data_IF_612686840016
#
_entry.id   IF_612686840016
#
_cell.length_a   1.000
_cell.length_b   1.000
_cell.length_c   1.000
_cell.angle_alpha   90.00
_cell.angle_beta   90.00
_cell.angle_gamma   90.00
#
_symmetry.space_group_name_H-M   'P 1'
#
loop_
_entity.id
_entity.type
_entity.pdbx_description
1 polymer ?
#
# COMPACT_ATOMS: atom_id res chain seq x y z
N UNK A 1 -17.51 -2.12 -12.82
CA UNK A 1 -16.38 -2.10 -11.69
C UNK A 1 -16.07 -0.43 -11.64
N UNK A 2 -16.04 -0.40 -10.00
CA UNK A 2 -15.47 0.91 -9.91
C UNK A 2 -14.48 0.85 -9.34
N UNK A 3 -13.03 1.46 -9.76
CA UNK A 3 -11.76 1.42 -9.45
C UNK A 3 -11.62 3.05 -8.43
N UNK A 4 -10.88 2.67 -7.08
CA UNK A 4 -10.61 4.37 -6.81
C UNK A 4 -9.04 4.05 -7.19
N UNK A 5 -8.58 5.43 -7.71
CA UNK A 5 -7.61 6.24 -8.20
C UNK A 5 -7.53 6.91 -7.19
N UNK A 6 -5.96 7.21 -6.39
CA UNK A 6 -5.75 7.64 -5.34
C UNK A 6 -4.57 8.81 -5.33
N UNK A 7 -4.55 10.77 -5.19
CA UNK A 7 -3.00 11.19 -5.07
C UNK A 7 -3.23 11.85 -6.57
N UNK A 8 -2.23 11.93 -6.73
CA UNK A 8 -0.98 12.38 -7.87
C UNK A 8 -1.68 11.74 -9.42
N UNK A 9 -1.47 12.29 -10.43
CA UNK A 9 -1.00 11.89 -11.57
C UNK A 9 -2.78 11.13 -11.83
N UNK A 10 -3.80 11.47 -11.53
CA UNK A 10 -5.03 10.68 -11.57
C UNK A 10 -5.22 10.15 -13.20
N UNK A 11 -4.87 11.05 -14.11
CA UNK A 11 -5.55 10.96 -15.53
C UNK A 11 -4.29 9.98 -16.25
N UNK A 12 -3.50 10.05 -16.00
CA UNK A 12 -2.15 8.85 -16.10
C UNK A 12 -2.58 7.47 -15.86
N UNK A 13 -2.73 7.75 -14.05
CA UNK A 13 -2.94 6.15 -14.04
C UNK A 13 -4.51 5.59 -14.62
N UNK A 14 -5.29 6.23 -14.35
CA UNK A 14 -6.48 5.84 -14.95
C UNK A 14 -6.01 5.29 -16.74
N UNK A 15 -5.19 6.34 -17.99
CA UNK A 15 -4.80 5.54 -19.10
C UNK A 15 -3.79 4.38 -18.69
N UNK A 16 -2.88 3.98 -17.96
CA UNK A 16 -2.16 3.15 -17.65
C UNK A 16 -3.26 2.01 -17.72
N UNK A 17 -4.21 1.95 -16.40
CA UNK A 17 -4.75 0.76 -15.87
C UNK A 17 -5.93 0.43 -17.50
N UNK A 18 -6.20 1.39 -17.68
CA UNK A 18 -6.93 0.80 -19.13
C UNK A 18 -6.62 0.37 -20.23
N UNK A 19 -5.28 0.82 -20.85
CA UNK A 19 -4.22 0.10 -21.57
C UNK A 19 -4.24 -1.24 -21.58
N UNK A 20 -3.76 -1.56 -19.82
CA UNK A 20 -3.29 -2.74 -19.65
C UNK A 20 -4.78 -3.98 -19.52
N UNK A 21 -5.32 -3.07 -19.23
CA UNK A 21 -7.22 -3.86 -18.84
C UNK A 21 -7.52 -3.93 -20.39
N UNK A 22 -7.27 -3.28 -21.38
CA UNK A 22 -7.72 -3.42 -23.00
C UNK A 22 -6.93 -4.11 -23.49
N UNK A 23 -5.72 -4.31 -23.20
CA UNK A 23 -5.06 -5.10 -23.57
C UNK A 23 -4.95 -6.92 -23.32
N UNK A 24 -5.46 -6.75 -21.64
CA UNK A 24 -5.90 -8.16 -21.18
C UNK A 24 -6.97 -8.97 -21.41
N UNK A 25 -8.00 -7.56 -22.15
CA UNK A 25 -9.43 -8.18 -22.24
C UNK A 25 -9.08 -9.20 -23.83
N UNK A 26 -8.07 -8.29 -24.45
CA UNK A 26 -7.92 -8.80 -25.86
C UNK A 26 -8.59 -7.41 -27.05
N UNK A 27 -8.93 -6.37 -26.29
CA UNK A 27 -8.94 -5.26 -27.06
C UNK A 27 -10.57 -5.38 -26.91
N UNK A 28 -10.81 -3.80 -26.80
CA UNK A 28 -12.36 -3.88 -26.90
C UNK A 28 -13.32 -3.64 -27.78
N UNK A 29 -12.99 -4.82 -28.81
CA UNK A 29 -14.08 -5.19 -29.62
C UNK A 29 -14.33 -6.25 -29.40
N UNK A 30 -13.64 -7.19 -28.27
CA UNK A 30 -14.36 -8.27 -27.48
C UNK A 30 -15.43 -8.61 -26.88
N UNK A 31 -16.20 -7.34 -26.60
CA UNK A 31 -17.79 -6.96 -26.36
C UNK A 31 -18.52 -5.90 -26.86
N UNK A 32 -19.77 -6.60 -26.73
CA UNK A 32 -20.77 -5.40 -28.01
C UNK A 32 -20.63 -3.71 -27.08
N UNK A 33 -19.92 -3.40 -25.91
CA UNK A 33 -20.03 -2.54 -25.56
C UNK A 33 -18.74 -2.39 -24.37
N UNK A 34 -18.33 -1.48 -24.20
CA UNK A 34 -16.83 -1.57 -23.61
C UNK A 34 -16.73 0.71 -23.05
N UNK A 35 -17.31 0.44 -21.96
CA UNK A 35 -16.98 2.32 -21.59
C UNK A 35 -15.78 1.90 -20.30
N UNK A 36 -15.26 3.37 -20.14
CA UNK A 36 -14.29 3.80 -19.23
C UNK A 36 -14.93 5.46 -19.05
N UNK A 37 -14.99 5.60 -17.62
CA UNK A 37 -15.40 6.74 -17.38
C UNK A 37 -14.89 7.18 -16.20
N UNK A 38 -13.73 8.21 -16.18
CA UNK A 38 -13.41 8.62 -15.12
C UNK A 38 -13.91 10.11 -14.03
N UNK A 39 -14.27 9.69 -13.03
CA UNK A 39 -14.79 10.97 -12.39
C UNK A 39 -13.40 11.64 -11.16
N UNK A 40 -13.39 12.74 -11.40
CA UNK A 40 -12.47 13.66 -10.71
C UNK A 40 -13.15 14.04 -9.29
N UNK A 41 -12.59 13.10 -8.19
CA UNK A 41 -12.95 14.29 -7.25
C UNK A 41 -12.05 14.44 -5.99
N UNK A 42 -10.89 13.39 -6.63
CA UNK A 42 -9.46 14.35 -5.87
C UNK A 42 -9.43 16.26 -5.64
N UNK A 43 -8.98 16.18 -4.05
CA UNK A 43 -8.60 17.61 -4.32
C UNK A 43 -7.10 17.76 -4.38
N UNK A 44 -6.90 19.20 -4.77
CA UNK A 44 -5.47 19.43 -4.47
C UNK A 44 -5.10 19.39 -2.60
N UNK A 45 -3.93 19.09 -2.27
CA UNK A 45 -3.27 19.09 -0.79
C UNK A 45 -4.88 18.69 0.00
N UNK A 46 -5.17 17.18 -0.27
CA UNK A 46 -6.15 16.75 0.37
C UNK A 46 -6.31 16.79 2.16
N UNK A 47 -7.28 17.05 2.53
CA UNK A 47 -7.43 16.72 4.26
C UNK A 47 -7.56 15.56 4.75
N UNK A 48 -8.44 14.88 3.93
CA UNK A 48 -8.54 13.35 4.51
C UNK A 48 -8.09 12.26 3.23
N UNK A 49 -8.14 11.14 3.68
CA UNK A 49 -7.97 9.67 2.36
C UNK A 49 -9.01 9.96 1.32
N UNK A 50 -10.49 10.05 1.89
CA UNK A 50 -11.09 10.04 0.79
C UNK A 50 -10.99 11.57 -0.10
N UNK A 51 -10.69 12.06 0.47
CA UNK A 51 -10.61 13.68 -0.78
C UNK A 51 -9.43 13.63 -1.59
N UNK A 52 -8.32 12.35 -1.27
CA UNK A 52 -7.63 11.96 -2.26
C UNK A 52 -7.92 11.01 -3.52
N UNK A 53 -9.67 11.01 -3.42
CA UNK A 53 -9.96 9.78 -4.37
C UNK A 53 -10.43 10.63 -5.69
N UNK A 54 -10.56 9.62 -6.88
CA UNK A 54 -11.04 9.83 -8.10
C UNK A 54 -11.59 8.10 -8.18
N UNK A 55 -12.41 8.19 -9.38
CA UNK A 55 -13.22 7.01 -9.30
C UNK A 55 -13.36 6.93 -10.89
N UNK A 56 -12.72 5.48 -11.59
CA UNK A 56 -12.47 4.94 -12.78
C UNK A 56 -13.28 3.83 -12.63
N UNK A 57 -14.63 4.24 -13.56
CA UNK A 57 -15.67 3.19 -13.93
C UNK A 57 -15.60 2.59 -15.09
N UNK A 58 -14.80 1.18 -14.85
CA UNK A 58 -15.37 0.25 -16.16
C UNK A 58 -16.84 -0.31 -16.14
N UNK A 59 -17.28 -0.46 -17.20
CA UNK A 59 -18.79 -0.89 -17.79
C UNK A 59 -18.55 -1.82 -19.16
N UNK A 60 -18.73 -2.94 -19.17
CA UNK A 60 -18.89 -4.10 -20.64
C UNK A 60 -20.01 -4.75 -20.44
N UNK A 61 -20.64 -5.00 -21.41
CA UNK A 61 -21.68 -5.44 -22.03
C UNK A 61 -21.59 -6.63 -23.39
N UNK A 62 -21.91 -7.52 -22.64
CA UNK A 62 -22.22 -8.76 -23.88
C UNK A 62 -23.02 -10.16 -23.84
N UNK A 63 -23.92 -10.30 -24.69
CA UNK A 63 -24.87 -11.27 -24.65
C UNK A 63 -24.26 -13.10 -24.48
N UNK A 64 -22.91 -13.06 -24.49
CA UNK A 64 -22.25 -14.71 -23.81
C UNK A 64 -21.99 -14.46 -22.19
N UNK A 65 -22.78 -15.09 -21.74
CA UNK A 65 -22.69 -15.10 -20.22
C UNK A 65 -20.89 -15.56 -19.98
N UNK A 66 -20.47 -16.33 -20.74
CA UNK A 66 -19.30 -16.81 -20.21
C UNK A 66 -17.97 -16.11 -20.18
N UNK A 67 -18.07 -15.15 -21.08
CA UNK A 67 -16.84 -13.88 -20.93
C UNK A 67 -17.36 -13.23 -19.75
N UNK A 68 -18.03 -12.76 -19.02
CA UNK A 68 -18.14 -12.49 -17.95
C UNK A 68 -17.27 -12.87 -16.92
N UNK A 69 -17.21 -13.94 -16.47
CA UNK A 69 -16.24 -14.64 -15.50
C UNK A 69 -15.37 -14.91 -15.03
N UNK A 70 -14.88 -15.11 -16.19
CA UNK A 70 -13.55 -14.76 -16.85
C UNK A 70 -12.34 -13.75 -16.46
N UNK A 71 -13.35 -12.65 -16.15
CA UNK A 71 -13.09 -11.42 -15.93
C UNK A 71 -12.87 -11.30 -14.23
N UNK A 72 -13.46 -11.68 -13.63
CA UNK A 72 -13.89 -11.67 -12.05
C UNK A 72 -12.75 -12.51 -11.73
N UNK A 73 -11.94 -13.65 -11.97
CA UNK A 73 -10.97 -14.30 -11.19
C UNK A 73 -9.62 -13.44 -11.70
N UNK A 74 -9.52 -13.46 -12.76
CA UNK A 74 -8.21 -12.50 -12.77
C UNK A 74 -7.90 -11.07 -11.88
N UNK A 75 -8.65 -10.95 -11.71
CA UNK A 75 -9.01 -8.93 -10.71
C UNK A 75 -8.51 -9.36 -8.75
N UNK A 76 -9.15 -11.01 -8.54
CA UNK A 76 -9.06 -11.25 -7.99
C UNK A 76 -7.18 -11.82 -7.10
N UNK A 77 -6.93 -12.76 -8.41
CA UNK A 77 -5.27 -13.16 -8.45
C UNK A 77 -4.56 -12.02 -8.13
N UNK A 78 -4.85 -11.27 -8.69
CA UNK A 78 -4.07 -9.32 -8.96
C UNK A 78 -3.87 -8.71 -7.18
N UNK A 79 -5.20 -8.96 -6.37
CA UNK A 79 -5.35 -8.11 -5.16
C UNK A 79 -4.26 -8.78 -4.48
N UNK A 80 -3.98 -10.00 -4.36
CA UNK A 80 -2.91 -10.84 -3.42
C UNK A 80 -1.47 -10.57 -3.95
N UNK A 81 -0.95 -10.35 -4.99
CA UNK A 81 0.95 -10.63 -5.28
C UNK A 81 1.08 -9.25 -5.68
N UNK A 82 0.50 -7.49 -5.58
CA UNK A 82 0.98 -6.85 -6.37
C UNK A 82 1.39 -5.60 -5.36
N UNK A 83 0.23 -5.08 -4.12
CA UNK A 83 0.42 -3.59 -3.86
C UNK A 83 -0.05 -4.16 -2.30
N UNK A 84 0.50 -3.99 -0.78
CA UNK A 84 0.05 -4.55 0.02
C UNK A 84 -1.42 -3.45 0.00
N UNK A 85 -2.60 -3.65 0.78
CA UNK A 85 -3.73 -2.95 0.82
C UNK A 85 -4.97 -3.13 0.21
N UNK A 86 -5.16 -4.11 -0.60
CA UNK A 86 -6.24 -3.82 -1.89
C UNK A 86 -7.28 -3.87 -1.12
N UNK A 87 -8.59 -3.23 -1.51
CA UNK A 87 -9.85 -3.17 -0.92
C UNK A 87 -10.60 -3.30 -2.21
N UNK A 88 -12.08 -4.17 -2.21
CA UNK A 88 -13.01 -3.51 -2.86
C UNK A 88 -14.43 -3.18 -1.73
N UNK A 89 -15.36 -2.45 -2.69
CA UNK A 89 -16.07 -2.16 -1.31
C UNK A 89 -17.59 -3.14 -1.75
N UNK A 90 -17.44 -3.78 -2.32
CA UNK A 90 -18.52 -5.57 -2.36
C UNK A 90 -17.77 -6.37 -3.03
N UNK A 91 -17.93 -7.56 -2.95
CA UNK A 91 -17.13 -9.11 -3.18
C UNK A 91 -17.86 -9.15 -4.88
N UNK A 92 -17.06 -9.68 -5.62
CA UNK A 92 -17.79 -10.90 -6.85
C UNK A 92 -18.58 -11.69 -6.27
N UNK A 93 -19.21 -12.49 -6.90
CA UNK A 93 -20.00 -13.57 -6.21
C UNK A 93 -19.57 -15.11 -7.02
N UNK A 94 -19.91 -15.43 -6.82
CA UNK A 94 -20.70 -16.44 -5.69
C UNK A 94 -19.13 -17.22 -4.40
N UNK A 95 -20.25 -17.07 -3.04
CA UNK A 95 -19.53 -17.39 -2.13
C UNK A 95 -19.15 -18.68 -1.93
N UNK A 96 -17.69 -18.83 -0.82
CA UNK A 96 -17.08 -20.03 -0.36
C UNK A 96 -16.82 -19.48 1.23
N UNK A 97 -16.75 -20.35 2.51
CA UNK A 97 -16.89 -20.35 3.45
C UNK A 97 -15.90 -19.27 4.24
N UNK A 98 -16.06 -18.54 4.84
CA UNK A 98 -15.05 -17.39 5.56
C UNK A 98 -14.65 -17.98 7.07
N UNK A 99 -13.03 -18.11 7.19
CA UNK A 99 -12.25 -18.79 8.21
C UNK A 99 -12.03 -16.99 8.90
N UNK A 100 -12.52 -16.86 10.40
CA UNK A 100 -11.77 -16.23 10.97
C UNK A 100 -10.40 -16.60 12.00
N UNK A 101 -9.28 -15.84 11.58
CA UNK A 101 -8.24 -16.00 11.79
C UNK A 101 -8.46 -15.31 13.46
N UNK A 102 -8.23 -16.55 14.88
CA UNK A 102 -7.48 -16.20 16.17
C UNK A 102 -6.13 -16.80 16.31
N UNK A 103 -5.33 -15.50 16.31
CA UNK A 103 -4.08 -15.57 16.61
C UNK A 103 -3.88 -16.15 18.13
N UNK A 104 -3.47 -17.35 18.09
CA UNK A 104 -3.04 -17.81 19.72
C UNK A 104 -1.62 -18.37 19.69
N UNK A 105 -0.67 -18.04 20.59
CA UNK A 105 0.40 -18.69 20.46
C UNK A 105 0.43 -20.27 20.62
N UNK A 106 0.98 -20.70 19.94
CA UNK A 106 1.14 -22.52 20.22
C UNK A 106 2.25 -22.64 20.44
N UNK A 107 2.68 -23.35 21.43
CA UNK A 107 4.55 -23.49 21.89
C UNK A 107 5.01 -24.56 20.50
N UNK A 108 6.13 -24.02 20.30
CA UNK A 108 6.75 -24.93 19.78
C UNK A 108 6.97 -26.44 20.28
N UNK A 109 7.03 -26.82 21.34
CA UNK A 109 6.77 -28.15 21.92
C UNK A 109 5.19 -29.05 21.34
N UNK A 110 5.04 -28.33 20.98
CA UNK A 110 3.45 -29.38 20.08
C UNK A 110 3.46 -29.23 18.46
N UNK A 111 4.81 -28.95 17.98
CA UNK A 111 4.98 -29.02 16.17
C UNK A 111 6.28 -29.36 16.17
N UNK A 112 6.03 -30.68 15.46
CA UNK A 112 7.05 -31.44 14.29
C UNK A 112 7.13 -30.69 12.91
N UNK A 113 8.14 -30.14 12.70
CA UNK A 113 8.41 -29.78 11.02
C UNK A 113 9.20 -30.88 10.85
N UNK A 114 8.88 -31.51 8.98
CA UNK A 114 8.99 -32.05 8.48
C UNK A 114 9.75 -31.26 7.24
N UNK A 115 10.88 -31.59 6.13
CA UNK A 115 11.12 -31.60 5.11
C UNK A 115 10.98 -32.75 3.60
N UNK A 116 10.73 -32.07 3.11
CA UNK A 116 10.36 -33.14 1.99
C UNK A 116 11.10 -32.64 0.49
N UNK A 117 12.41 -33.23 0.62
CA UNK A 117 13.49 -33.06 -0.54
C UNK A 117 13.13 -34.67 -1.39
N UNK A 118 13.47 -34.62 -2.53
CA UNK A 118 13.69 -35.36 -3.66
C UNK A 118 12.95 -37.03 -3.15
N UNK A 119 12.02 -36.97 -2.93
CA UNK A 119 10.70 -38.26 -2.11
C UNK A 119 11.35 -38.29 -0.48
N UNK A 120 12.35 -37.79 0.08
CA UNK A 120 12.40 -38.86 1.03
C UNK A 120 12.32 -37.11 2.06
N UNK A 121 11.12 -37.80 3.43
CA UNK A 121 11.15 -36.99 4.75
C UNK A 121 12.06 -37.19 5.43
N UNK A 122 12.50 -35.68 5.79
CA UNK A 122 13.36 -36.00 6.98
C UNK A 122 12.80 -34.33 8.29
N UNK A 123 12.44 -35.50 9.55
CA UNK A 123 11.86 -34.63 10.78
C UNK A 123 13.17 -33.68 11.40
N UNK A 124 12.74 -31.87 10.90
CA UNK A 124 13.46 -31.40 11.84
C UNK A 124 13.62 -31.18 13.29
N UNK A 125 14.42 -31.14 13.94
CA UNK A 125 14.39 -30.94 15.30
C UNK A 125 14.37 -29.28 15.60
N UNK A 126 13.64 -29.27 16.87
CA UNK A 126 13.20 -27.75 17.41
C UNK A 126 14.31 -26.87 17.24
N UNK A 127 14.65 -25.90 15.91
CA UNK A 127 15.50 -24.73 16.26
C UNK A 127 15.01 -24.51 17.60
N UNK A 128 16.22 -24.49 18.76
CA UNK A 128 16.26 -24.04 20.20
C UNK A 128 16.43 -22.39 19.67
N UNK A 129 15.41 -21.40 19.83
CA UNK A 129 15.50 -20.49 19.87
C UNK A 129 16.19 -19.52 20.96
N UNK A 130 17.60 -18.85 20.54
CA UNK A 130 18.39 -18.65 21.80
C UNK A 130 17.49 -17.75 22.55
N UNK A 131 17.22 -17.70 24.24
CA UNK A 131 16.41 -16.57 24.34
C UNK A 131 17.27 -15.37 24.52
N UNK A 132 18.82 -15.08 24.13
CA UNK A 132 19.25 -14.17 23.81
C UNK A 132 19.52 -13.69 22.70
N UNK A 133 19.07 -13.17 21.95
CA UNK A 133 19.21 -12.69 20.20
C UNK A 133 19.79 -11.34 20.84
N UNK A 134 21.19 -11.33 20.50
CA UNK A 134 21.79 -10.18 20.56
C UNK A 134 20.39 -9.28 19.66
N UNK A 135 19.98 -7.67 20.05
CA UNK A 135 19.67 -6.94 18.82
C UNK A 135 20.86 -6.33 17.70
N UNK A 136 20.49 -6.65 16.35
CA UNK A 136 21.13 -6.71 15.47
C UNK A 136 21.77 -5.10 15.84
N UNK A 137 22.64 -4.25 15.77
CA UNK A 137 22.65 -3.37 14.97
C UNK A 137 22.15 -2.45 14.39
N UNK A 138 21.86 -1.50 13.82
CA UNK A 138 21.62 -0.81 12.98
C UNK A 138 22.42 -0.23 11.95
N UNK A 139 23.26 -0.54 10.64
CA UNK A 139 24.28 0.42 10.14
C UNK A 139 24.35 0.98 9.87
N UNK A 140 24.86 1.94 10.12
CA UNK A 140 25.56 3.51 10.68
C UNK A 140 25.76 3.37 8.80
N UNK A 141 24.88 4.39 8.29
CA UNK A 141 25.21 4.40 6.85
C UNK A 141 26.02 6.12 6.82
N UNK A 142 26.63 6.76 6.23
CA UNK A 142 26.97 7.64 6.30
C UNK A 142 26.11 8.68 5.42
N UNK A 143 25.02 9.33 6.03
CA UNK A 143 24.20 10.11 5.51
C UNK A 143 24.74 11.58 5.48
N UNK A 144 24.44 12.62 4.02
CA UNK A 144 24.76 13.64 4.01
C UNK A 144 24.23 14.66 5.18
N UNK A 145 24.69 16.40 5.18
CA UNK A 145 23.84 16.57 5.83
C UNK A 145 22.67 17.22 5.54
N UNK A 146 22.03 18.37 5.63
CA UNK A 146 20.26 18.79 5.21
C UNK A 146 20.48 19.13 3.84
N UNK A 147 20.03 19.44 2.96
CA UNK A 147 20.21 19.59 1.75
C UNK A 147 20.34 21.54 1.89
N UNK A 148 21.49 22.46 1.46
CA UNK A 148 21.37 23.61 1.34
C UNK A 148 20.74 24.01 0.37
N UNK A 149 19.43 23.96 -0.04
CA UNK A 149 18.88 24.65 -1.14
C UNK A 149 17.94 25.71 -1.26
N UNK A 150 17.22 26.55 -1.65
CA UNK A 150 16.15 27.21 -2.00
C UNK A 150 14.78 25.89 -1.63
N UNK A 151 14.31 26.30 -0.74
CA UNK A 151 12.62 25.63 -0.41
C UNK A 151 11.54 26.37 -0.80
N UNK A 152 10.94 25.07 -1.72
CA UNK A 152 9.72 24.89 -2.46
C UNK A 152 8.28 24.78 -2.35
N UNK A 153 7.31 25.13 -2.56
CA UNK A 153 6.21 24.31 -2.19
C UNK A 153 6.24 22.87 -3.36
N UNK A 154 5.92 21.84 -3.03
CA UNK A 154 5.50 20.52 -3.81
C UNK A 154 5.18 19.78 -3.38
N UNK A 155 3.76 18.70 -3.81
CA UNK A 155 3.59 17.72 -3.61
C UNK A 155 4.81 16.55 -3.15
N UNK A 156 4.14 15.98 -1.59
CA UNK A 156 5.43 15.15 -1.19
C UNK A 156 5.76 14.40 -2.04
N UNK A 157 5.00 13.25 -2.99
CA UNK A 157 5.04 12.99 -3.98
C UNK A 157 6.02 13.00 -5.32
N UNK A 158 6.38 13.91 -5.03
CA UNK A 158 7.39 14.59 -6.12
C UNK A 158 8.98 14.26 -5.63
N UNK A 159 9.27 14.09 -4.21
CA UNK A 159 10.79 14.22 -3.97
C UNK A 159 10.61 12.62 -3.19
N UNK A 160 9.51 12.13 -3.10
CA UNK A 160 9.36 10.49 -2.44
C UNK A 160 8.59 9.42 -3.18
N UNK A 161 8.62 8.32 -3.19
CA UNK A 161 8.01 7.22 -3.57
C UNK A 161 7.34 6.69 -2.16
N UNK A 162 6.13 5.71 -1.77
CA UNK A 162 5.47 5.15 -1.11
C UNK A 162 4.96 3.81 -1.35
N UNK A 163 4.63 3.27 -0.02
CA UNK A 163 3.96 2.22 -0.38
C UNK A 163 3.05 1.96 1.20
N UNK A 164 2.05 1.39 1.53
CA UNK A 164 1.14 0.82 2.28
C UNK A 164 0.60 0.21 2.06
N UNK A 165 -0.39 -0.52 3.20
CA UNK A 165 -1.33 -1.21 3.55
C UNK A 165 -1.39 -2.18 4.71
N UNK A 166 -2.16 -2.64 4.74
CA UNK A 166 -2.87 -4.00 6.08
C UNK A 166 -1.86 -4.65 7.00
N UNK A 167 -1.77 -4.41 8.41
CA UNK A 167 -1.10 -6.02 9.01
C UNK A 167 -1.91 -5.97 10.34
N UNK A 168 -2.97 -6.85 9.48
CA UNK A 168 -4.33 -7.03 9.97
C UNK A 168 -4.79 -5.70 10.55
N UNK A 169 -5.46 -5.85 11.35
CA UNK A 169 -5.84 -4.31 12.29
C UNK A 169 -4.81 -2.99 12.25
N UNK A 170 -3.54 -3.30 11.87
CA UNK A 170 -2.97 -2.05 11.67
C UNK A 170 -2.99 -1.94 10.14
N UNK A 171 -2.30 -0.79 10.09
CA UNK A 171 -1.36 -0.14 8.67
C UNK A 171 0.33 -0.17 8.98
N UNK A 172 0.48 -0.63 7.29
CA UNK A 172 2.19 0.08 7.33
C UNK A 172 2.17 1.24 6.49
N UNK A 173 3.15 2.01 6.19
CA UNK A 173 3.77 3.23 5.48
C UNK A 173 5.11 3.40 5.94
N UNK A 174 5.45 3.18 4.20
CA UNK A 174 6.82 3.47 4.14
C UNK A 174 6.73 4.56 3.29
N UNK A 175 7.80 4.89 2.97
CA UNK A 175 8.47 6.45 2.57
C UNK A 175 9.80 6.36 2.36
N UNK A 176 10.10 6.02 0.91
CA UNK A 176 11.48 6.14 0.39
C UNK A 176 11.97 7.70 -0.20
N UNK A 177 13.49 7.95 -0.38
CA UNK A 177 13.74 8.87 -1.30
C UNK A 177 14.78 8.48 -2.19
N UNK A 178 15.02 8.73 -3.01
CA UNK A 178 15.86 8.73 -4.43
C UNK A 178 17.41 8.62 -4.17
N UNK A 179 17.66 9.60 -3.32
CA UNK A 179 18.84 9.99 -3.19
C UNK A 179 19.17 9.71 -1.21
N UNK A 180 20.49 10.05 -1.28
CA UNK A 180 20.61 10.49 0.72
C UNK A 180 20.45 11.58 0.82
N UNK A 181 20.43 12.50 0.40
CA UNK A 181 20.30 13.83 0.60
C UNK A 181 18.53 14.00 0.27
N UNK A 182 18.25 13.50 -0.43
CA UNK A 182 16.41 13.47 -0.26
C UNK A 182 16.15 12.80 1.16
N UNK A 183 17.17 11.66 1.50
CA UNK A 183 16.61 11.01 3.19
C UNK A 183 17.03 11.68 3.99
N UNK A 184 17.83 12.46 3.98
CA UNK A 184 18.63 13.27 5.48
C UNK A 184 17.28 14.14 5.52
N UNK A 185 16.56 15.06 4.60
CA UNK A 185 15.70 15.75 4.68
C UNK A 185 14.16 15.08 5.17
N UNK A 186 13.76 13.58 4.45
CA UNK A 186 12.81 12.69 5.04
C UNK A 186 12.90 12.70 6.32
N UNK A 187 14.21 12.30 7.08
CA UNK A 187 14.78 11.25 8.18
C UNK A 187 14.03 12.44 9.38
N UNK A 188 14.60 14.04 8.82
CA UNK A 188 14.19 14.90 9.83
C UNK A 188 12.72 15.48 9.75
N UNK A 189 12.25 15.66 8.47
CA UNK A 189 11.15 16.52 8.36
C UNK A 189 9.61 15.41 8.82
N UNK A 190 9.72 13.94 8.47
CA UNK A 190 8.85 13.58 8.55
C UNK A 190 8.90 12.39 9.50
N UNK A 191 8.52 12.79 10.95
CA UNK A 191 8.23 12.69 12.54
C UNK A 191 6.88 12.03 12.43
N UNK A 192 6.78 11.56 13.63
CA UNK A 192 5.53 11.21 13.56
C UNK A 192 4.15 11.83 13.87
N UNK A 193 4.92 13.04 14.80
CA UNK A 193 4.18 14.44 14.90
C UNK A 193 3.88 15.24 13.43
N UNK A 194 4.96 15.31 12.84
CA UNK A 194 4.73 15.79 11.50
C UNK A 194 3.64 14.84 10.67
N UNK A 195 3.40 13.20 10.54
CA UNK A 195 2.73 12.82 9.93
C UNK A 195 1.32 13.06 10.33
N UNK A 196 1.18 13.19 11.74
CA UNK A 196 0.01 13.29 12.30
C UNK A 196 -0.62 14.68 11.64
N UNK A 197 0.34 15.64 11.44
CA UNK A 197 -0.16 17.14 11.05
C UNK A 197 -0.88 16.90 9.20
N UNK A 198 0.21 16.26 8.46
CA UNK A 198 -0.08 15.44 7.38
C UNK A 198 -0.99 14.76 7.31
N UNK A 199 -1.93 13.95 8.00
CA UNK A 199 -2.69 13.10 8.22
C UNK A 199 -3.31 13.16 9.43
N UNK A 200 -4.27 14.19 9.14
CA UNK A 200 -5.15 14.19 10.52
C UNK A 200 -6.28 13.31 11.18
N UNK A 201 -6.82 12.42 9.77
CA UNK A 201 -7.54 11.54 10.26
C UNK A 201 -6.66 10.52 10.99
N UNK A 202 -5.22 10.48 11.25
CA UNK A 202 -4.20 9.38 11.45
C UNK A 202 -3.68 10.03 13.33
N UNK A 203 -4.50 11.05 13.65
CA UNK A 203 -3.82 11.96 14.52
C UNK A 203 -4.00 11.30 16.11
N UNK A 204 -5.23 10.52 16.34
CA UNK A 204 -5.54 9.51 17.34
C UNK A 204 -4.76 8.08 18.04
N UNK A 205 -4.34 7.84 16.48
CA UNK A 205 -3.97 6.20 16.75
C UNK A 205 -2.52 6.57 16.87
N UNK A 206 -2.13 5.17 17.55
CA UNK A 206 -0.65 5.22 18.08
C UNK A 206 0.60 4.57 16.69
N UNK A 207 1.37 5.27 16.68
CA UNK A 207 2.32 5.38 15.50
C UNK A 207 3.57 4.91 15.65
N UNK A 208 4.26 4.58 15.30
CA UNK A 208 6.17 4.16 15.92
C UNK A 208 6.58 4.30 14.20
N UNK A 209 7.61 4.97 14.57
CA UNK A 209 8.56 5.69 13.23
C UNK A 209 9.80 4.48 13.46
N UNK A 210 9.94 3.62 12.36
CA UNK A 210 11.55 3.17 12.03
C UNK A 210 12.51 3.37 11.33
N UNK A 211 13.42 3.96 11.21
CA UNK A 211 14.46 4.34 10.44
C UNK A 211 15.04 3.10 9.44
N UNK A 212 15.27 3.17 8.65
CA UNK A 212 15.70 2.42 7.67
C UNK A 212 16.73 2.96 6.38
N UNK A 213 18.15 3.62 7.35
CA UNK A 213 18.98 4.25 6.03
C UNK A 213 19.53 3.41 4.93
N UNK A 214 19.93 2.21 5.02
CA UNK A 214 20.37 1.28 4.16
C UNK A 214 19.24 1.52 3.12
N UNK A 215 17.76 1.39 3.41
CA UNK A 215 16.88 1.91 2.16
C UNK A 215 16.39 3.04 1.81
N UNK A 216 17.57 4.30 2.36
CA UNK A 216 16.94 5.31 2.56
C UNK A 216 15.37 6.37 2.58
N UNK A 217 14.74 5.05 3.25
CA UNK A 217 13.48 5.09 4.11
C UNK A 217 13.00 5.40 5.75
N UNK A 218 12.14 5.61 5.66
CA UNK A 218 11.63 5.92 6.55
C UNK A 218 10.30 4.81 6.83
N UNK A 219 9.51 4.16 8.07
CA UNK A 219 8.30 3.39 7.70
C UNK A 219 7.52 3.59 9.02
N UNK A 220 6.44 3.72 8.95
CA UNK A 220 5.67 4.16 10.13
C UNK A 220 4.39 2.80 10.21
N UNK A 221 4.47 2.41 11.55
CA UNK A 221 3.57 1.24 12.00
C UNK A 221 2.13 1.88 12.88
N UNK A 222 0.63 1.99 12.11
CA UNK A 222 -0.20 2.51 12.42
C UNK A 222 -1.37 1.46 13.11
N UNK A 223 -1.09 1.56 14.58
CA UNK A 223 -1.83 0.84 15.54
C UNK A 223 -3.62 0.78 15.56
N UNK A 224 -3.81 -0.35 15.32
CA UNK A 224 -5.47 0.15 15.60
C UNK A 224 -6.20 0.75 13.98
N UNK A 225 -6.06 1.38 13.08
CA UNK A 225 -6.42 2.10 12.27
C UNK A 225 -7.75 1.43 10.93
N UNK A 226 -7.44 0.10 11.35
CA UNK A 226 -8.23 -0.78 10.36
C UNK A 226 -9.21 -1.68 11.71
N UNK A 227 -9.26 -1.26 12.71
CA UNK A 227 -10.28 -2.36 13.41
C UNK A 227 -9.77 -3.51 13.87
N UNK A 228 -10.46 -4.65 13.82
CA UNK A 228 -10.15 -5.77 13.71
C UNK A 228 -10.14 -6.79 12.37
N UNK A 229 -9.45 -5.44 11.40
CA UNK A 229 -8.88 -6.08 10.41
C UNK A 229 -9.98 -5.62 9.10
N UNK A 230 -9.52 -6.36 7.84
CA UNK A 230 -9.98 -5.96 6.58
C UNK A 230 -11.60 -5.91 6.42
N UNK A 231 -12.49 -7.09 7.35
CA UNK A 231 -13.66 -7.92 6.92
C UNK A 231 -14.21 -7.29 8.34
N UNK A 232 -13.73 -6.31 9.04
CA UNK A 232 -14.32 -5.31 10.11
C UNK A 232 -14.24 -3.77 10.06
N UNK A 233 -13.68 -3.64 8.78
CA UNK A 233 -12.50 -2.53 9.02
C UNK A 233 -13.97 -1.22 8.08
N UNK A 234 -14.50 -0.53 8.77
CA UNK A 234 -15.58 0.58 7.93
C UNK A 234 -15.16 1.94 7.86
N UNK A 235 -13.73 2.10 6.85
CA UNK A 235 -13.41 2.84 5.56
C UNK A 235 -13.49 2.99 4.54
N UNK A 236 -13.30 3.59 3.73
CA UNK A 236 -13.77 3.60 2.54
C UNK A 236 -12.28 2.65 1.92
N UNK A 237 -11.28 2.94 2.44
CA UNK A 237 -10.15 1.80 1.85
C UNK A 237 -10.01 1.17 3.32
N UNK A 238 -10.91 -0.49 3.57
CA UNK A 238 -10.36 -1.18 4.33
C UNK A 238 -8.73 -1.57 4.68
N UNK A 239 -8.02 -1.48 3.56
CA UNK A 239 -7.00 -1.92 3.58
C UNK A 239 -5.68 -1.29 3.20
N UNK A 240 -5.77 0.10 4.13
CA UNK A 240 -4.72 1.02 3.75
C UNK A 240 -4.06 1.16 2.34
N UNK A 241 -4.29 0.78 1.22
CA UNK A 241 -3.61 0.94 0.06
C UNK A 241 -3.77 2.56 -0.24
N UNK A 242 -4.39 3.16 -0.01
CA UNK A 242 -4.53 4.63 -0.46
C UNK A 242 -3.94 5.66 0.59
N UNK A 243 -3.17 5.49 1.47
CA UNK A 243 -2.66 5.96 2.17
C UNK A 243 -1.63 6.47 1.87
N UNK A 244 -0.49 5.84 1.36
CA UNK A 244 0.83 6.44 0.36
C UNK A 244 0.60 7.13 0.14
N UNK A 245 -0.54 7.31 -1.15
CA UNK A 245 -0.46 8.18 -2.27
C UNK A 245 -1.20 9.36 -1.91
N UNK A 246 -2.36 8.95 -0.51
CA UNK A 246 -3.18 10.47 0.03
C UNK A 246 -1.67 11.65 0.15
N UNK A 247 -0.77 10.62 1.23
CA UNK A 247 0.33 11.54 1.73
C UNK A 247 1.42 12.04 0.75
N UNK A 248 1.62 11.55 -0.37
CA UNK A 248 1.91 11.90 -1.68
C UNK A 248 1.49 13.27 -2.08
N UNK A 249 -0.05 13.52 -2.16
CA UNK A 249 -0.69 14.24 -2.77
C UNK A 249 -0.48 15.26 -1.67
N UNK A 250 -0.20 15.31 -0.86
CA UNK A 250 0.15 16.80 0.42
C UNK A 250 1.24 17.64 -0.01
N UNK A 251 0.76 18.74 0.22
CA UNK A 251 1.50 19.87 -0.48
C UNK A 251 2.54 20.16 0.95
N UNK A 252 4.38 20.14 0.59
CA UNK A 252 5.06 20.72 1.69
C UNK A 252 5.92 21.52 1.35
N UNK A 253 6.63 22.44 2.24
CA UNK A 253 8.04 22.59 1.73
C UNK A 253 8.86 21.59 2.15
N UNK A 254 9.93 22.21 0.85
CA UNK A 254 10.91 20.94 0.66
C UNK A 254 12.02 22.00 -0.01
N UNK A 255 13.33 21.03 0.08
CA UNK A 255 14.87 21.82 -0.52
C UNK A 255 14.39 21.20 -1.90
N UNK A 256 14.24 22.52 -3.39
CA UNK A 256 14.51 22.27 -4.44
C UNK A 256 15.17 21.12 -5.35
N UNK A 257 16.18 21.02 -4.52
CA UNK A 257 17.45 19.94 -4.99
C UNK A 257 16.59 18.63 -4.88
N UNK A 258 15.95 18.04 -3.85
CA UNK A 258 15.54 17.31 -4.05
C UNK A 258 14.30 16.79 -4.80
N UNK A 259 13.43 17.61 -5.68
CA UNK A 259 12.81 17.06 -6.00
C UNK A 259 13.00 16.06 -7.93
N UNK A 260 12.57 15.30 -7.86
CA UNK A 260 12.64 14.48 -8.75
C UNK A 260 12.00 14.93 -10.03
N UNK A 261 13.25 15.31 -11.39
CA UNK A 261 12.39 15.91 -12.49
C UNK A 261 11.48 14.68 -13.16
#
# INVERSE_FOLDING_TARGET
MTIVLTGLDIEKKAKIFEDALVESIGGRGEYEKFEVNLTRSDKNDPKTNEEAFAYLKVSALDPNSKKIDKFSSKIVELALANIPGFTATAPPGKGTPSIMHWPALVSMSHITQKVHMDQKETIIDRAEIPVDRPLVESQKVNIPGFPDSRMVKAPLGRAFATRSGDKGGNANLGVWAKSPEGYAFLKQFLTTEKLKELLTDMKSYDIERYEMPNLLAVNFYIRGVLGDGVAASFRSDPQAKTLGEYLRARIVEMPESILVR
#
